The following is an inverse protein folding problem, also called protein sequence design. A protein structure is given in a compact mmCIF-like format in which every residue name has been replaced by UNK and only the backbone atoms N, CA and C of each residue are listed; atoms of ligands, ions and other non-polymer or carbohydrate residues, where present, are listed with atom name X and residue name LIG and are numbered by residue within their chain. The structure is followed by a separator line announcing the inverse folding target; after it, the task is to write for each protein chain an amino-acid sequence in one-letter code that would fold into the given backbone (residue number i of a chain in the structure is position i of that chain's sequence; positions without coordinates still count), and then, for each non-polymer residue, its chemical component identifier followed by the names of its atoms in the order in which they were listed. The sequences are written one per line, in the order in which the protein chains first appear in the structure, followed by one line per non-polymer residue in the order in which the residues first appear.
data_IF_286854930581
#
_entry.id   IF_286854930581
#
_cell.length_a   1.000
_cell.length_b   1.000
_cell.length_c   1.000
_cell.angle_alpha   90.00
_cell.angle_beta   90.00
_cell.angle_gamma   90.00
#
_symmetry.space_group_name_H-M   'P 1'
#
loop_
_entity.id
_entity.type
_entity.pdbx_description
1 polymer ?
#
# COMPACT_ATOMS: atom_id res chain seq x y z
N UNK A 1 -7.59 2.95 16.52
CA UNK A 1 -6.32 2.43 15.40
C UNK A 1 -7.48 1.07 15.04
N UNK A 2 -7.96 1.43 13.74
CA UNK A 2 -8.71 -0.04 13.30
C UNK A 2 -7.98 -0.43 12.25
N UNK A 3 -8.12 -1.72 12.22
CA UNK A 3 -7.67 -2.63 10.70
C UNK A 3 -8.70 -3.47 10.82
N UNK A 4 -8.82 -3.90 8.98
CA UNK A 4 -9.70 -5.49 8.86
C UNK A 4 -8.81 -6.26 8.69
N UNK A 5 -8.67 -7.19 9.27
CA UNK A 5 -8.42 -8.59 8.99
C UNK A 5 -9.57 -9.34 8.43
N UNK A 6 -9.00 -10.24 7.58
CA UNK A 6 -9.41 -11.02 6.84
C UNK A 6 -9.92 -12.49 7.57
N UNK A 7 -10.94 -13.50 6.83
CA UNK A 7 -11.31 -14.77 7.98
C UNK A 7 -9.83 -15.15 7.95
N UNK A 8 -9.25 -15.84 7.00
CA UNK A 8 -7.90 -16.23 7.48
C UNK A 8 -6.93 -15.20 8.38
N UNK A 9 -6.80 -14.79 9.21
CA UNK A 9 -6.36 -13.65 9.79
C UNK A 9 -5.49 -12.76 9.44
N UNK A 10 -5.22 -12.24 8.08
CA UNK A 10 -4.40 -11.94 7.38
C UNK A 10 -5.09 -10.24 7.51
N UNK A 11 -3.98 -9.22 7.57
CA UNK A 11 -4.42 -7.62 7.55
C UNK A 11 -4.29 -6.90 6.03
N UNK A 12 -5.90 -6.51 6.21
CA UNK A 12 -6.19 -6.22 4.71
C UNK A 12 -5.13 -4.91 3.56
N UNK A 13 -4.76 -4.34 4.58
CA UNK A 13 -3.71 -3.15 4.18
C UNK A 13 -2.40 -3.83 4.10
N UNK A 14 -1.80 -4.22 4.71
CA UNK A 14 -0.82 -5.04 4.21
C UNK A 14 -1.00 -5.91 2.63
N UNK A 15 -2.10 -6.95 2.44
CA UNK A 15 -2.41 -7.52 1.60
C UNK A 15 -2.51 -6.57 0.26
N UNK A 16 -3.42 -5.67 0.36
CA UNK A 16 -3.44 -4.84 -0.69
C UNK A 16 -2.09 -4.38 -1.12
N UNK A 17 -1.20 -3.39 -0.31
CA UNK A 17 -0.06 -3.20 -0.49
C UNK A 17 0.79 -3.99 -0.87
N UNK A 18 0.98 -5.91 -0.77
CA UNK A 18 1.39 -6.57 -1.20
C UNK A 18 1.28 -6.77 -2.88
N UNK A 19 0.09 -6.92 -3.00
CA UNK A 19 -0.86 -6.94 -4.26
C UNK A 19 -0.47 -5.99 -5.35
N UNK A 20 0.07 -4.49 -4.70
CA UNK A 20 0.29 -3.48 -5.53
C UNK A 20 -1.00 -2.65 -5.59
N UNK A 21 -2.37 -2.80 -5.13
CA UNK A 21 -3.46 -2.23 -5.32
C UNK A 21 -3.55 -1.12 -4.03
N UNK A 22 -2.48 -0.88 -3.34
CA UNK A 22 -2.44 0.16 -2.37
C UNK A 22 -1.50 0.86 -2.45
N UNK A 23 -1.22 2.31 -1.70
CA UNK A 23 0.45 2.79 -1.87
C UNK A 23 0.33 3.26 -0.37
N UNK A 24 1.38 3.25 0.30
CA UNK A 24 1.56 3.47 1.87
C UNK A 24 1.49 4.82 1.84
N UNK A 25 0.94 5.67 2.52
CA UNK A 25 0.89 6.81 3.19
C UNK A 25 0.41 7.20 4.54
N UNK A 26 1.55 7.84 5.32
CA UNK A 26 1.36 8.37 6.85
C UNK A 26 1.19 9.40 6.81
N UNK A 27 -0.48 9.39 7.58
CA UNK A 27 -1.07 11.40 7.45
C UNK A 27 -0.66 11.71 8.78
N UNK A 28 -0.35 12.80 8.65
CA UNK A 28 0.15 13.70 9.70
C UNK A 28 1.01 13.21 10.70
N UNK A 29 2.08 12.95 9.70
CA UNK A 29 3.53 12.21 10.71
C UNK A 29 2.44 11.21 11.86
N UNK A 30 1.23 10.68 12.06
CA UNK A 30 1.35 9.44 12.57
C UNK A 30 1.01 8.01 12.59
N UNK A 31 2.27 7.33 12.11
CA UNK A 31 2.11 6.24 12.05
C UNK A 31 1.28 4.80 12.40
N UNK A 32 0.75 4.45 11.64
CA UNK A 32 0.53 2.80 11.95
C UNK A 32 1.14 2.02 12.83
N UNK A 33 0.45 1.03 13.76
CA UNK A 33 1.49 0.30 14.36
C UNK A 33 2.06 -1.30 13.37
N UNK A 34 1.29 -0.92 12.17
CA UNK A 34 1.82 -1.79 10.89
C UNK A 34 2.05 -0.76 9.93
N UNK A 35 2.60 -0.08 9.99
CA UNK A 35 3.28 0.93 9.12
C UNK A 35 4.43 0.25 8.67
N UNK A 36 5.26 -0.29 9.39
CA UNK A 36 6.76 -0.90 8.95
C UNK A 36 6.25 -1.82 7.90
N UNK A 37 5.00 -2.81 8.38
CA UNK A 37 4.93 -4.30 7.72
C UNK A 37 4.11 -3.81 6.04
N UNK A 38 3.48 -2.25 6.43
CA UNK A 38 2.72 -2.18 4.76
C UNK A 38 3.99 -1.43 4.15
N UNK A 39 4.91 -0.82 4.30
CA UNK A 39 6.16 -0.14 3.57
C UNK A 39 6.81 -1.36 3.20
N UNK A 40 6.84 -2.84 4.04
CA UNK A 40 7.30 -3.90 3.50
C UNK A 40 7.05 -4.53 2.15
N UNK A 41 5.42 -4.69 2.22
CA UNK A 41 4.71 -5.60 1.53
C UNK A 41 4.71 -4.12 0.41
N UNK A 42 4.47 -3.12 0.42
CA UNK A 42 4.80 -2.37 -0.51
C UNK A 42 6.32 -2.54 -1.47
N UNK A 43 6.89 -2.62 -1.02
CA UNK A 43 8.17 -2.30 -1.56
C UNK A 43 8.40 -4.07 -2.48
N UNK A 44 8.03 -4.74 -1.61
CA UNK A 44 7.87 -6.14 -2.47
C UNK A 44 7.00 -6.09 -3.71
N UNK A 45 5.84 -5.66 -3.67
CA UNK A 45 4.83 -4.99 -4.67
C UNK A 45 5.75 -4.50 -6.13
N UNK A 46 6.42 -3.04 -5.58
CA UNK A 46 7.67 -2.66 -6.48
C UNK A 46 8.16 -3.25 -7.19
N UNK A 47 9.25 -4.09 -6.43
CA UNK A 47 10.18 -4.99 -7.01
C UNK A 47 9.75 -5.62 -8.03
N UNK A 48 8.35 -6.41 -7.87
CA UNK A 48 7.55 -7.57 -8.53
C UNK A 48 6.64 -6.79 -9.59
N UNK A 49 6.89 -5.40 -9.93
CA UNK A 49 6.04 -4.80 -10.89
C UNK A 49 4.82 -4.97 -10.55
N UNK A 50 4.07 -5.36 -9.59
CA UNK A 50 2.26 -6.04 -9.37
C UNK A 50 1.25 -4.79 -9.10
N UNK A 51 0.36 -4.39 -10.19
CA UNK A 51 -0.35 -4.19 -9.47
C UNK A 51 -0.67 -2.05 -10.28
N UNK A 52 -0.31 -1.42 -9.55
CA UNK A 52 -0.15 -0.06 -10.00
C UNK A 52 1.69 0.06 -9.92
N UNK A 53 2.46 -0.41 -9.62
CA UNK A 53 3.67 -0.84 -9.99
C UNK A 53 4.08 -1.03 -11.36
N UNK A 54 3.20 -2.27 -11.83
CA UNK A 54 3.53 -2.28 -13.01
C UNK A 54 2.93 -1.43 -14.15
N UNK A 55 3.40 -1.87 -15.37
CA UNK A 55 2.11 -1.41 -16.52
C UNK A 55 0.89 -0.94 -16.70
N UNK A 56 0.09 -0.19 -16.91
CA UNK A 56 0.80 1.20 -17.62
C UNK A 56 1.27 2.41 -16.43
N UNK A 57 0.95 2.16 -15.40
CA UNK A 57 1.30 3.01 -14.56
C UNK A 57 2.31 3.83 -13.74
N UNK A 58 3.13 2.40 -13.79
CA UNK A 58 5.01 2.37 -13.37
C UNK A 58 4.90 2.79 -12.03
N UNK A 59 4.17 3.08 -11.17
CA UNK A 59 4.02 3.80 -10.13
C UNK A 59 3.83 5.04 -9.48
N UNK A 60 3.36 5.70 -10.76
CA UNK A 60 2.79 7.07 -10.83
C UNK A 60 1.28 7.30 -9.63
N UNK A 61 1.44 7.20 -8.93
CA UNK A 61 0.67 7.45 -7.88
C UNK A 61 0.06 8.77 -6.87
N UNK A 62 1.12 10.02 -7.53
CA UNK A 62 1.05 11.65 -7.58
C UNK A 62 -0.42 11.55 -7.45
N UNK A 63 -0.61 12.56 -6.34
CA UNK A 63 -2.56 13.36 -6.33
C UNK A 63 -2.13 14.69 -7.16
N UNK A 64 -2.58 14.46 -7.99
CA UNK A 64 -2.80 15.41 -8.92
C UNK A 64 -3.77 16.59 -8.26
N UNK A 65 -3.21 18.07 -8.43
CA UNK A 65 -4.82 19.50 -8.24
C UNK A 65 -5.76 19.09 -9.71
N UNK A 66 -7.10 19.10 -8.85
CA UNK A 66 -8.37 19.08 -9.77
C UNK A 66 -7.76 20.90 -10.34
N UNK A 67 -8.24 20.55 -11.56
CA UNK A 67 -7.91 21.98 -12.04
C UNK A 67 -9.39 22.62 -12.36
#
# INVERSE_FOLDING_TARGET
MAAIILADGRNYAIEAARAGHAHAYIYNHRPSIWAPQIASAETEAKTAGRGIWGAPCFGNTASEPLR
#
